data_IF_075011796413
#
_entry.id   IF_075011796413
#
_cell.length_a   1.000
_cell.length_b   1.000
_cell.length_c   1.000
_cell.angle_alpha   90.00
_cell.angle_beta   90.00
_cell.angle_gamma   90.00
#
_symmetry.space_group_name_H-M   'P 1'
#
loop_
_entity.id
_entity.type
_entity.pdbx_description
1 polymer ?
#
# COMPACT_ATOMS: atom_id res chain seq x y z
N UNK A 1 24.58 -12.71 -1.75
CA UNK A 1 23.31 -12.01 -1.59
C UNK A 1 22.41 -12.94 -0.69
N UNK A 2 22.02 -12.15 0.67
CA UNK A 2 21.39 -12.60 1.45
C UNK A 2 19.76 -12.18 1.38
N UNK A 3 18.84 -13.55 1.75
CA UNK A 3 17.46 -13.27 1.74
C UNK A 3 16.58 -12.78 3.21
N UNK A 4 16.50 -11.62 2.75
CA UNK A 4 16.09 -10.94 4.30
C UNK A 4 14.63 -11.35 4.80
N UNK A 5 13.67 -11.55 3.44
CA UNK A 5 12.54 -12.54 4.20
C UNK A 5 12.56 -13.33 5.28
N UNK A 6 13.29 -14.89 4.43
CA UNK A 6 13.42 -16.08 4.66
C UNK A 6 13.30 -16.05 6.41
N UNK A 7 14.32 -15.42 7.32
CA UNK A 7 14.07 -15.26 8.81
C UNK A 7 13.06 -14.59 8.89
N UNK A 8 12.86 -13.38 8.56
CA UNK A 8 11.30 -13.01 9.12
C UNK A 8 10.25 -13.62 9.24
N UNK A 9 9.89 -14.39 8.02
CA UNK A 9 8.47 -15.57 8.03
C UNK A 9 9.17 -16.75 8.40
N UNK A 10 10.05 -16.83 8.97
CA UNK A 10 10.64 -18.40 9.85
C UNK A 10 9.88 -18.10 11.67
N UNK A 11 10.21 -16.69 11.13
CA UNK A 11 10.10 -16.48 13.24
C UNK A 11 8.90 -15.80 13.15
N UNK A 12 8.06 -15.32 12.39
CA UNK A 12 6.70 -14.64 13.17
C UNK A 12 5.58 -15.66 11.83
N UNK A 13 4.82 -16.07 12.96
CA UNK A 13 3.53 -16.95 12.37
C UNK A 13 2.42 -15.68 11.99
N UNK A 14 2.43 -14.95 12.16
CA UNK A 14 0.90 -13.53 12.26
C UNK A 14 1.49 -12.97 11.12
N UNK A 15 0.51 -13.14 9.91
CA UNK A 15 0.57 -12.83 8.36
C UNK A 15 1.15 -11.08 8.87
N UNK A 16 0.23 -9.97 9.55
CA UNK A 16 0.41 -8.53 9.21
C UNK A 16 1.97 -8.52 10.24
N UNK A 17 2.47 -9.29 11.19
CA UNK A 17 3.47 -9.19 11.48
C UNK A 17 4.58 -9.08 10.72
N UNK A 18 4.92 -10.63 9.83
CA UNK A 18 5.55 -11.18 8.88
C UNK A 18 5.57 -9.73 7.64
N UNK A 19 4.69 -9.42 7.33
CA UNK A 19 4.19 -8.26 6.33
C UNK A 19 5.32 -7.25 6.79
N UNK A 20 4.67 -6.55 8.04
CA UNK A 20 5.25 -5.30 8.93
C UNK A 20 7.35 -5.33 8.89
N UNK A 21 7.28 -6.19 9.39
CA UNK A 21 8.71 -7.01 9.30
C UNK A 21 9.92 -6.79 7.91
N UNK A 22 9.00 -7.29 7.45
CA UNK A 22 9.63 -7.03 5.65
C UNK A 22 9.12 -5.50 5.54
N UNK A 23 8.20 -4.94 5.61
CA UNK A 23 8.19 -3.37 5.39
C UNK A 23 9.15 -2.86 5.92
N UNK A 24 9.42 -2.84 7.06
CA UNK A 24 10.89 -2.41 8.31
C UNK A 24 11.88 -2.15 7.28
N UNK A 25 12.04 -3.60 6.57
CA UNK A 25 13.61 -3.71 5.36
C UNK A 25 13.01 -2.58 4.02
N UNK A 26 12.04 -2.36 3.80
CA UNK A 26 11.81 -1.66 2.72
C UNK A 26 11.65 -0.32 3.15
N UNK A 27 11.44 0.17 4.00
CA UNK A 27 11.73 2.03 4.68
C UNK A 27 13.03 1.79 4.73
N UNK A 28 13.97 0.96 5.68
CA UNK A 28 15.19 2.04 5.37
C UNK A 28 15.75 1.68 4.21
N UNK A 29 15.59 0.42 3.19
CA UNK A 29 16.02 0.82 1.93
C UNK A 29 15.78 1.57 1.28
N UNK A 30 14.42 2.24 1.18
CA UNK A 30 14.29 4.02 0.78
C UNK A 30 14.63 4.58 1.41
N UNK A 31 15.04 4.20 2.69
CA UNK A 31 15.85 6.09 3.50
C UNK A 31 17.18 6.09 3.00
N UNK A 32 18.02 4.54 3.00
CA UNK A 32 19.41 4.63 2.01
C UNK A 32 19.09 4.67 0.49
N UNK A 33 18.48 5.11 0.26
CA UNK A 33 18.71 4.94 -1.72
C UNK A 33 18.70 3.87 -2.27
N UNK A 34 18.18 3.11 -1.90
CA UNK A 34 18.48 1.32 -2.43
C UNK A 34 17.16 1.13 -3.37
N UNK A 35 16.99 1.02 -4.54
CA UNK A 35 16.19 0.67 -5.41
C UNK A 35 15.30 -0.28 -5.00
N UNK A 36 14.49 -0.38 -4.66
CA UNK A 36 13.23 -1.27 -4.59
C UNK A 36 12.90 -2.44 -5.97
N UNK A 37 13.03 -3.86 -6.02
CA UNK A 37 12.70 -4.83 -7.18
C UNK A 37 10.95 -4.45 -6.84
N UNK A 38 10.77 -4.89 -8.37
CA UNK A 38 9.35 -4.82 -8.92
C UNK A 38 8.16 -5.34 -7.29
N UNK A 39 8.85 -6.41 -7.14
CA UNK A 39 7.99 -7.30 -6.16
C UNK A 39 7.88 -6.29 -4.59
N UNK A 40 9.47 -5.82 -4.08
CA UNK A 40 9.29 -4.82 -2.80
C UNK A 40 8.55 -4.09 -3.14
N UNK A 41 8.38 -3.72 -4.55
CA UNK A 41 8.00 -2.39 -4.86
C UNK A 41 6.16 -2.00 -4.51
N UNK A 42 5.65 -3.03 -4.92
CA UNK A 42 4.53 -3.43 -4.84
C UNK A 42 4.05 -3.90 -3.40
N UNK A 43 4.97 -4.53 -2.30
CA UNK A 43 4.75 -4.87 -0.80
C UNK A 43 5.05 -3.64 -0.45
N UNK A 44 5.45 -2.73 -0.62
CA UNK A 44 6.21 -1.38 0.13
C UNK A 44 4.96 -0.20 -0.15
N UNK A 45 3.89 -0.04 -1.61
CA UNK A 45 3.24 0.57 -1.80
C UNK A 45 2.11 0.34 -1.03
N UNK A 46 1.48 -1.09 -0.94
CA UNK A 46 0.30 -1.71 -0.30
C UNK A 46 0.35 -1.66 1.45
N UNK A 47 1.37 -1.64 2.09
CA UNK A 47 1.95 -1.28 3.55
C UNK A 47 1.67 0.46 3.22
N UNK A 48 1.68 1.32 2.63
CA UNK A 48 1.47 2.59 2.83
C UNK A 48 0.38 2.87 2.59
N UNK A 49 -0.57 2.28 1.50
CA UNK A 49 -1.49 2.62 1.28
C UNK A 49 -2.41 1.75 2.72
N UNK A 50 -2.59 1.03 3.24
CA UNK A 50 -2.93 0.44 4.80
C UNK A 50 -2.65 2.04 5.47
N UNK A 51 -1.70 1.88 5.83
CA UNK A 51 -1.35 2.82 6.88
C UNK A 51 -1.85 4.24 6.70
N UNK A 52 -1.58 4.51 5.19
CA UNK A 52 -2.31 6.30 5.20
C UNK A 52 -3.68 6.26 5.54
N UNK A 53 -4.36 5.10 5.00
CA UNK A 53 -5.82 5.51 5.12
C UNK A 53 -6.27 4.58 6.53
N UNK A 54 -5.69 4.20 7.47
CA UNK A 54 -5.60 3.90 8.81
C UNK A 54 -5.21 5.09 9.60
N UNK A 55 -4.75 6.23 8.94
CA UNK A 55 -3.70 7.19 9.52
C UNK A 55 -4.65 8.85 9.50
N UNK A 56 -5.52 8.60 8.29
CA UNK A 56 -6.11 9.60 7.81
C UNK A 56 -7.31 9.62 6.37
N UNK A 57 -7.71 8.43 6.39
CA UNK A 57 -8.49 8.10 5.28
C UNK A 57 -7.39 8.13 4.40
N UNK A 58 -8.84 8.25 2.74
CA UNK A 58 -8.41 7.86 1.47
C UNK A 58 -8.25 9.66 1.19
N UNK A 59 -8.57 10.58 1.77
CA UNK A 59 -8.50 11.91 1.29
C UNK A 59 -6.61 12.08 1.85
N UNK A 60 -5.82 11.30 3.07
CA UNK A 60 -4.51 11.64 2.93
C UNK A 60 -3.54 10.54 2.18
N UNK A 61 -4.02 9.46 2.04
CA UNK A 61 -3.44 8.21 0.76
C UNK A 61 -3.13 9.52 -0.31
N UNK A 62 -4.64 9.86 -1.46
CA UNK A 62 -4.38 10.85 -2.05
C UNK A 62 -3.64 12.13 -2.49
N UNK A 63 -3.59 12.57 -0.90
CA UNK A 63 -2.97 13.77 -0.95
C UNK A 63 -1.71 13.59 -1.12
N UNK A 64 -1.38 12.63 -0.35
CA UNK A 64 0.52 12.14 0.24
C UNK A 64 1.07 11.05 -1.28
N UNK A 65 0.40 10.30 -1.86
CA UNK A 65 0.51 9.69 -2.96
C UNK A 65 0.30 10.83 -4.07
N UNK A 66 -0.18 11.80 -4.54
CA UNK A 66 -0.22 13.04 -5.42
C UNK A 66 1.13 14.08 -5.29
N UNK A 67 1.55 14.16 -3.80
CA UNK A 67 2.41 15.07 -3.69
C UNK A 67 4.30 14.19 -3.44
N UNK A 68 3.69 13.14 -3.78
CA UNK A 68 5.46 12.20 -3.48
C UNK A 68 5.89 12.53 -4.36
N UNK A 69 7.39 12.46 -4.66
CA UNK A 69 8.10 12.17 -5.78
C UNK A 69 8.43 10.50 -6.06
N UNK A 70 8.43 9.97 -4.98
CA UNK A 70 8.25 8.35 -4.86
C UNK A 70 7.62 8.05 -6.33
N UNK A 71 8.78 6.74 -7.01
CA UNK A 71 8.04 6.34 -8.25
C UNK A 71 7.78 7.31 -9.56
N UNK A 72 8.60 8.13 -9.69
CA UNK A 72 8.21 9.04 -10.51
C UNK A 72 6.91 10.30 -10.48
N UNK A 73 6.10 9.91 -8.88
CA UNK A 73 4.84 10.47 -8.79
C UNK A 73 3.96 9.23 -9.59
N UNK A 74 4.17 8.62 -10.02
CA UNK A 74 3.50 7.36 -10.49
C UNK A 74 2.39 6.23 -8.96
N UNK A 75 2.86 7.02 -8.02
CA UNK A 75 2.27 6.16 -6.51
C UNK A 75 1.16 5.59 -6.12
N UNK A 76 -0.11 6.21 -6.75
CA UNK A 76 -1.67 6.20 -6.41
C UNK A 76 -1.38 5.11 -7.72
N UNK A 77 -1.28 4.96 -8.52
CA UNK A 77 -1.60 4.52 -9.58
C UNK A 77 -0.90 2.73 -10.03
N UNK A 78 0.53 2.95 -8.92
CA UNK A 78 1.51 1.71 -9.02
C UNK A 78 0.98 0.92 -7.52
N UNK A 79 0.27 2.03 -6.79
CA UNK A 79 -0.66 1.14 -5.50
C UNK A 79 -1.95 0.22 -6.20
N UNK A 80 -2.46 0.83 -7.09
CA UNK A 80 -3.89 0.46 -7.09
C UNK A 80 -2.91 -0.86 -8.74
N UNK A 81 -2.20 -0.97 -9.55
CA UNK A 81 -1.78 -1.84 -9.73
C UNK A 81 -1.03 -3.31 -8.88
N UNK A 82 -0.45 -2.98 -7.88
CA UNK A 82 0.25 -3.95 -6.69
C UNK A 82 -0.93 -4.53 -5.90
N UNK A 83 -2.45 -4.31 -5.33
CA UNK A 83 -3.38 -4.40 -5.02
C UNK A 83 -3.93 -5.53 -6.20
N UNK A 84 -4.30 -5.06 -7.38
CA UNK A 84 -4.50 -5.76 -8.38
C UNK A 84 -3.52 -7.48 -8.29
N UNK A 85 -2.44 -7.62 -8.59
CA UNK A 85 -1.83 -8.57 -8.50
C UNK A 85 -2.27 -9.46 -6.91
N UNK A 86 -2.18 -8.80 -6.05
CA UNK A 86 -2.43 -9.68 -5.03
C UNK A 86 -3.68 -9.87 -4.52
N UNK A 87 -4.57 -9.79 -5.97
CA UNK A 87 -5.85 -10.12 -5.88
C UNK A 87 -7.19 -8.97 -5.12
N UNK A 88 -6.30 -7.76 -4.65
CA UNK A 88 -7.55 -6.97 -3.51
C UNK A 88 -8.02 -6.00 -4.49
N UNK A 89 -9.05 -7.07 -5.09
CA UNK A 89 -9.84 -6.21 -6.22
C UNK A 89 -10.85 -5.32 -5.35
N UNK A 90 -11.30 -5.75 -4.38
CA UNK A 90 -11.92 -4.26 -3.65
C UNK A 90 -11.54 -3.25 -3.15
N UNK A 91 -10.01 -3.20 -2.69
CA UNK A 91 -9.19 -2.12 -2.12
C UNK A 91 -9.13 -1.55 -3.28
N UNK A 92 -8.31 -2.28 -4.49
CA UNK A 92 -8.12 -1.34 -6.01
C UNK A 92 -9.69 -0.46 -6.54
N UNK A 93 -10.79 -0.80 -5.94
CA UNK A 93 -12.19 -0.52 -6.62
C UNK A 93 -12.10 1.20 -5.10
N UNK A 94 -11.79 0.61 -4.20
CA UNK A 94 -11.75 1.98 -3.48
C UNK A 94 -10.77 3.26 -3.98
N UNK A 95 -9.87 2.89 -4.53
CA UNK A 95 -8.95 4.04 -4.98
C UNK A 95 -9.93 4.73 -6.09
N UNK A 96 -10.37 3.76 -7.26
CA UNK A 96 -11.07 4.18 -8.30
C UNK A 96 -12.50 5.20 -7.66
N UNK A 97 -13.09 4.68 -6.68
CA UNK A 97 -13.76 5.15 -5.98
C UNK A 97 -13.80 7.09 -5.36
N UNK A 98 -12.39 6.80 -4.90
CA UNK A 98 -12.01 7.96 -4.01
C UNK A 98 -11.62 9.37 -5.01
N UNK A 99 -10.60 8.62 -5.79
CA UNK A 99 -10.28 9.69 -7.14
C UNK A 99 -11.51 9.69 -8.29
N UNK A 100 -12.19 9.15 -8.45
CA UNK A 100 -14.06 9.66 -8.71
C UNK A 100 -14.59 11.15 -7.90
N UNK A 101 -14.40 10.85 -6.46
CA UNK A 101 -14.60 12.11 -6.09
C UNK A 101 -14.04 13.60 -5.80
N UNK A 102 -12.73 13.07 -5.31
CA UNK A 102 -12.34 14.02 -5.81
C UNK A 102 -11.20 14.48 -6.90
N UNK A 103 -11.48 14.02 -8.11
CA UNK A 103 -10.53 13.92 -9.69
C UNK A 103 -8.97 13.51 -9.45
N UNK A 104 -8.78 12.94 -10.70
CA UNK A 104 -7.91 12.41 -10.83
C UNK A 104 -6.22 12.97 -10.33
N UNK A 105 -6.21 14.31 -9.70
CA UNK A 105 -5.73 14.60 -9.09
C UNK A 105 -5.94 15.56 -7.78
N UNK A 106 -5.72 15.65 -6.75
CA UNK A 106 -6.07 15.99 -5.45
C UNK A 106 -5.14 17.67 -5.30
N UNK A 107 -5.72 18.67 -5.66
CA UNK A 107 -5.16 19.81 -5.49
C UNK A 107 -5.95 21.10 -5.42
N UNK A 108 -6.25 21.24 -3.56
CA UNK A 108 -6.77 21.58 -2.49
C UNK A 108 -7.37 21.14 -1.83
N UNK A 109 -8.05 22.09 -0.85
CA UNK A 109 -9.09 21.53 -0.22
C UNK A 109 -10.67 20.90 -0.57
N UNK A 110 -11.20 19.49 -0.02
CA UNK A 110 -12.60 18.58 -0.02
C UNK A 110 -13.02 20.30 -0.32
N UNK A 111 -14.30 20.57 -0.78
CA UNK A 111 -16.05 21.06 -0.41
C UNK A 111 -16.09 19.60 0.39
N UNK A 112 -17.47 20.13 1.14
CA UNK A 112 -17.89 19.16 2.35
C UNK A 112 -18.92 18.19 1.70
N UNK A 113 -19.42 18.02 0.56
CA UNK A 113 -20.01 16.72 -0.06
C UNK A 113 -18.74 15.67 -0.20
N UNK A 114 -17.62 16.35 -0.69
CA UNK A 114 -16.75 15.51 -1.06
C UNK A 114 -16.38 14.96 0.42
N UNK A 115 -16.11 15.71 1.25
CA UNK A 115 -15.42 14.91 2.66
C UNK A 115 -16.01 14.30 3.13
N UNK A 116 -17.70 14.33 2.72
CA UNK A 116 -18.73 13.47 3.37
C UNK A 116 -18.91 11.37 2.92
N UNK A 117 -18.61 12.05 1.27
CA UNK A 117 -18.57 10.92 0.25
C UNK A 117 -17.18 9.87 0.68
N UNK A 118 -16.11 10.99 0.77
CA UNK A 118 -14.64 9.85 1.19
C UNK A 118 -14.82 9.12 2.61
N UNK A 119 -15.71 10.12 3.90
CA UNK A 119 -15.78 9.50 5.10
C UNK A 119 -16.50 8.22 4.68
N UNK A 120 -17.56 8.13 3.68
CA UNK A 120 -18.58 7.05 3.42
C UNK A 120 -17.24 5.92 3.12
N UNK A 121 -16.86 6.03 2.08
CA UNK A 121 -15.48 5.12 1.75
C UNK A 121 -14.73 4.62 2.74
N UNK A 122 -13.93 5.82 3.57
CA UNK A 122 -13.21 5.16 4.87
C UNK A 122 -14.06 4.01 5.52
N UNK A 123 -15.24 4.20 6.05
CA UNK A 123 -16.02 3.43 6.74
C UNK A 123 -16.12 2.27 6.22
N UNK A 124 -16.23 1.84 4.66
CA UNK A 124 -16.14 0.81 3.88
C UNK A 124 -14.79 0.04 3.92
N UNK A 125 -13.99 0.82 3.47
CA UNK A 125 -12.67 0.29 3.92
C UNK A 125 -11.82 -0.14 5.50
N UNK A 126 -12.78 0.37 6.49
CA UNK A 126 -12.44 -0.02 7.71
C UNK A 126 -13.48 -1.32 8.37
N UNK A 127 -14.26 -1.42 7.27
CA UNK A 127 -14.81 -3.15 7.06
C UNK A 127 -13.67 -4.25 7.04
N UNK A 128 -12.78 -3.73 6.19
CA UNK A 128 -11.40 -4.87 6.15
C UNK A 128 -12.34 -6.02 5.41
N UNK A 129 -13.01 -5.65 3.97
CA UNK A 129 -13.50 -6.63 3.52
C UNK A 129 -12.04 -7.44 2.26
N UNK A 130 -10.96 -7.25 2.48
CA UNK A 130 -10.13 -8.29 2.15
C UNK A 130 -8.81 -8.49 3.40
N UNK A 131 -8.54 -9.40 3.46
CA UNK A 131 -7.15 -9.43 4.29
C UNK A 131 -5.95 -9.23 3.67
N UNK A 132 -5.73 -8.26 3.35
CA UNK A 132 -4.22 -7.56 3.38
C UNK A 132 -3.24 -8.03 3.27
N UNK A 133 -3.46 -8.20 4.95
CA UNK A 133 -1.80 -8.96 5.23
C UNK A 133 -1.48 -10.42 4.80
N UNK A 134 -2.73 -11.22 4.72
CA UNK A 134 -2.68 -12.56 4.70
C UNK A 134 -2.67 -12.74 2.76
N UNK A 135 -2.78 -11.60 2.07
CA UNK A 135 -2.71 -11.67 0.42
C UNK A 135 -1.44 -11.04 0.25
N UNK A 136 -0.85 -10.49 1.09
CA UNK A 136 0.20 -9.64 0.76
C UNK A 136 1.77 -11.14 1.46
N UNK A 137 1.17 -11.86 2.23
CA UNK A 137 2.01 -12.70 3.09
C UNK A 137 2.66 -13.98 1.58
N UNK A 138 1.04 -14.31 1.33
CA UNK A 138 1.14 -15.09 -0.18
C UNK A 138 1.69 -14.95 -1.26
N UNK A 139 1.72 -13.34 -1.45
CA UNK A 139 2.52 -13.07 -2.67
C UNK A 139 4.12 -12.85 -2.10
N UNK A 140 3.84 -12.86 -0.83
CA UNK A 140 5.46 -12.39 -0.43
C UNK A 140 6.29 -14.24 -0.24
N UNK A 141 5.42 -14.86 0.13
CA UNK A 141 6.05 -16.63 -0.51
C UNK A 141 6.31 -16.72 -1.25
N UNK A 142 5.52 -16.61 -2.43
CA UNK A 142 5.29 -16.61 -3.57
C UNK A 142 6.62 -16.25 -4.52
N UNK A 143 7.34 -15.08 -4.37
CA UNK A 143 8.50 -14.08 -4.75
C UNK A 143 9.57 -14.28 -3.54
N UNK A 144 9.62 -15.33 -2.91
CA UNK A 144 10.32 -15.03 -1.78
C UNK A 144 11.98 -15.12 -2.07
N UNK A 145 12.29 -15.74 -3.55
CA UNK A 145 13.48 -15.57 -3.85
C UNK A 145 14.32 -13.49 -4.35
N UNK A 146 12.87 -13.13 -4.06
CA UNK A 146 13.65 -11.88 -4.72
C UNK A 146 13.99 -10.96 -4.04
N UNK A 147 13.52 -11.33 -2.43
CA UNK A 147 13.76 -10.39 -1.06
C UNK A 147 15.50 -10.60 -0.40
N UNK A 148 16.12 -9.86 -1.27
CA UNK A 148 17.36 -9.94 -1.30
C UNK A 148 18.25 -8.81 -1.14
N UNK A 149 19.40 -8.60 0.24
CA UNK A 149 19.78 -7.07 0.56
C UNK A 149 20.65 -6.98 -0.59
#
# INVERSE_FOLDING_TARGET
MENYAKPILENTKIPQNAVYGIYEVLIDKQSDNISLNEIERDVYLICNYEGEINNGGFDQFLFNGYNTNLFDGEFVKLTKEALLKIKANKNAEFIDSAMNIVGESKTGAETDEQAEQLSELDNLFYKYPEDLSQLQLNYIEEHIDLFIK
#
